data_IF_532989679751
#
_entry.id   IF_532989679751
#
_cell.length_a   1.000
_cell.length_b   1.000
_cell.length_c   1.000
_cell.angle_alpha   90.00
_cell.angle_beta   90.00
_cell.angle_gamma   90.00
#
_symmetry.space_group_name_H-M   'P 1'
#
loop_
_entity.id
_entity.type
_entity.pdbx_description
1 polymer ?
#
# COMPACT_ATOMS: atom_id res chain seq x y z
N UNK A 1 6.77 2.24 -1.02
CA UNK A 1 8.06 2.06 -0.58
C UNK A 1 8.83 3.27 -1.02
N UNK A 2 10.22 3.51 -0.35
CA UNK A 2 10.96 4.97 -0.33
C UNK A 2 12.06 4.83 -1.31
N UNK A 3 11.80 5.83 -1.82
CA UNK A 3 13.22 5.44 -3.22
C UNK A 3 14.71 6.33 -1.68
N UNK A 4 15.80 5.81 -2.43
CA UNK A 4 16.87 5.86 -2.05
C UNK A 4 17.02 7.53 -1.70
N UNK A 5 16.62 8.25 -3.11
CA UNK A 5 16.51 9.43 -3.13
C UNK A 5 15.29 10.31 -2.03
N UNK A 6 14.62 9.36 -1.64
CA UNK A 6 13.70 10.40 -0.80
C UNK A 6 14.18 10.02 0.71
N UNK A 7 15.00 8.65 0.82
CA UNK A 7 15.86 9.03 1.89
C UNK A 7 17.00 10.17 2.37
N UNK A 8 17.30 9.57 0.99
CA UNK A 8 18.63 11.29 0.99
C UNK A 8 18.67 12.59 1.28
N UNK A 9 16.95 12.72 0.82
CA UNK A 9 16.85 14.21 1.13
C UNK A 9 15.84 13.90 2.66
N UNK A 10 15.06 13.27 2.97
CA UNK A 10 14.94 12.84 4.30
C UNK A 10 16.09 13.38 5.45
N UNK A 11 16.82 12.89 5.30
CA UNK A 11 17.99 12.36 6.30
C UNK A 11 19.16 13.86 6.53
N UNK A 12 19.25 14.49 5.12
CA UNK A 12 19.76 15.73 4.40
C UNK A 12 18.95 16.89 5.35
N UNK A 13 17.66 16.70 4.98
CA UNK A 13 16.61 18.11 5.47
C UNK A 13 17.15 18.00 7.16
N UNK A 14 17.00 16.57 7.85
CA UNK A 14 17.28 16.76 9.28
C UNK A 14 18.39 16.98 9.55
N UNK A 15 19.26 16.64 9.22
CA UNK A 15 20.32 17.01 9.71
C UNK A 15 20.83 18.33 9.41
N UNK A 16 20.41 19.14 8.33
CA UNK A 16 20.64 20.41 8.16
C UNK A 16 20.30 21.27 8.83
N UNK A 17 19.24 21.15 9.21
CA UNK A 17 18.46 22.23 9.99
C UNK A 17 19.49 22.93 10.71
N UNK A 18 19.29 24.55 10.67
CA UNK A 18 20.30 25.48 11.48
C UNK A 18 21.86 24.93 11.07
N UNK A 19 22.58 24.38 9.94
CA UNK A 19 23.55 24.56 9.71
C UNK A 19 24.11 25.63 8.81
N UNK A 20 25.07 25.77 9.20
CA UNK A 20 25.55 27.24 7.96
C UNK A 20 26.39 26.48 6.38
N UNK A 21 26.52 27.54 5.88
CA UNK A 21 27.17 27.48 4.36
C UNK A 21 28.13 26.72 4.94
N UNK A 22 28.92 26.75 5.70
CA UNK A 22 30.49 26.38 5.75
C UNK A 22 30.24 24.77 6.33
N UNK A 23 29.22 24.46 7.17
CA UNK A 23 29.20 23.24 7.81
C UNK A 23 28.24 22.24 6.82
N UNK A 24 27.28 23.12 5.77
CA UNK A 24 27.15 22.60 4.70
C UNK A 24 28.18 21.82 3.83
N UNK A 25 29.36 22.76 3.56
CA UNK A 25 30.24 22.07 2.45
C UNK A 25 31.38 20.98 2.79
N UNK A 26 31.09 21.13 4.14
CA UNK A 26 31.70 19.93 4.94
C UNK A 26 31.25 18.94 4.84
N UNK A 27 29.53 18.59 4.97
CA UNK A 27 29.04 17.35 4.47
C UNK A 27 28.71 17.16 3.39
N UNK A 28 28.98 18.42 2.40
CA UNK A 28 29.14 17.89 0.73
C UNK A 28 30.39 17.17 0.49
N UNK A 29 31.46 17.37 1.75
CA UNK A 29 32.46 16.88 1.15
C UNK A 29 32.72 15.38 1.79
N UNK A 30 32.14 15.44 3.18
CA UNK A 30 32.36 13.87 3.37
C UNK A 30 30.91 12.94 2.29
N UNK A 31 29.78 13.77 1.98
CA UNK A 31 29.30 12.46 1.22
C UNK A 31 29.82 12.51 -0.11
N UNK A 32 30.76 13.14 -0.91
CA UNK A 32 31.50 12.83 -1.80
C UNK A 32 32.62 12.01 -1.34
N UNK A 33 33.32 11.92 -0.29
CA UNK A 33 34.25 11.38 0.19
C UNK A 33 33.79 9.41 0.16
N UNK A 34 32.63 9.49 0.96
CA UNK A 34 31.60 8.17 1.11
C UNK A 34 31.11 8.08 -0.19
N UNK A 35 30.92 8.38 -1.26
CA UNK A 35 30.45 7.92 -2.43
C UNK A 35 31.74 7.67 -3.11
N UNK A 36 32.69 7.77 -3.21
CA UNK A 36 34.01 7.20 -3.70
C UNK A 36 34.46 6.18 -3.06
N UNK A 37 34.23 5.59 -1.98
CA UNK A 37 34.62 5.41 -0.76
C UNK A 37 34.13 2.96 -0.69
N UNK A 38 32.44 3.87 -1.07
CA UNK A 38 31.22 2.87 -1.52
C UNK A 38 31.65 2.07 -2.89
N UNK A 39 31.48 3.15 -3.94
CA UNK A 39 31.98 2.95 -5.15
C UNK A 39 32.96 2.20 -5.52
N UNK A 40 34.19 2.42 -4.76
CA UNK A 40 35.68 1.85 -4.45
C UNK A 40 35.38 0.07 -3.92
N UNK A 41 34.64 -0.05 -3.24
CA UNK A 41 34.35 -1.16 -2.10
C UNK A 41 33.30 -1.98 -2.89
N UNK A 42 32.45 -1.67 -3.77
CA UNK A 42 32.30 -2.34 -4.98
C UNK A 42 32.87 -2.77 -5.71
N UNK A 43 33.21 -2.89 -6.47
CA UNK A 43 34.85 -2.93 -7.11
C UNK A 43 35.68 -3.58 -6.96
N UNK A 44 35.37 -3.73 -5.52
CA UNK A 44 37.03 -4.78 -4.83
C UNK A 44 36.17 -6.42 -5.28
N UNK A 45 37.17 -7.62 -5.11
CA UNK A 45 36.76 -8.66 -5.14
C UNK A 45 36.38 -9.84 -3.90
N UNK A 46 36.16 -8.90 -3.03
CA UNK A 46 35.30 -9.54 -1.64
C UNK A 46 34.37 -9.51 -1.79
N UNK A 47 33.48 -9.29 -3.30
CA UNK A 47 31.68 -8.97 -2.57
C UNK A 47 31.80 -10.00 -4.00
N UNK A 48 32.22 -11.04 -4.21
CA UNK A 48 32.07 -12.33 -5.13
C UNK A 48 31.19 -13.46 -4.25
N UNK A 49 31.32 -13.28 -3.22
CA UNK A 49 30.47 -14.56 -2.41
C UNK A 49 29.53 -13.80 -1.36
N UNK A 50 28.65 -13.23 -1.98
CA UNK A 50 27.36 -12.88 -1.37
C UNK A 50 26.34 -13.73 -1.09
N UNK A 51 26.08 -14.59 -0.15
CA UNK A 51 24.51 -15.44 0.11
C UNK A 51 22.82 -14.73 -0.30
N UNK A 52 22.59 -15.66 -0.32
CA UNK A 52 21.05 -15.37 -0.77
C UNK A 52 20.35 -14.14 0.30
N UNK A 53 20.71 -13.63 1.59
CA UNK A 53 20.09 -12.86 2.58
C UNK A 53 21.36 -11.75 2.33
N UNK A 54 22.00 -11.47 1.74
CA UNK A 54 23.23 -10.35 1.71
C UNK A 54 22.21 -9.15 1.55
N UNK A 55 22.85 -7.83 1.83
CA UNK A 55 22.15 -6.62 1.56
C UNK A 55 22.43 -6.58 0.14
N UNK A 56 21.34 -5.68 -0.88
CA UNK A 56 21.74 -5.18 -2.42
C UNK A 56 23.15 -4.35 -1.78
N UNK A 57 24.47 -4.79 -2.62
CA UNK A 57 25.91 -4.07 -2.35
C UNK A 57 25.47 -2.92 -3.34
N UNK A 58 24.87 -2.48 -4.23
CA UNK A 58 24.53 -1.33 -4.81
C UNK A 58 23.66 -0.24 -3.93
N UNK A 59 23.25 -0.61 -2.58
CA UNK A 59 22.58 0.14 -1.99
C UNK A 59 22.74 1.26 -1.65
N UNK A 60 23.95 0.88 -1.23
CA UNK A 60 24.45 2.14 -0.24
C UNK A 60 25.71 2.91 -1.17
N UNK A 61 26.63 2.51 -2.21
CA UNK A 61 26.47 3.43 -3.16
C UNK A 61 25.49 3.98 -3.35
N UNK A 62 24.28 3.82 -4.52
CA UNK A 62 23.38 4.62 -4.58
C UNK A 62 22.92 5.71 -3.30
N UNK A 63 22.62 4.99 -2.16
CA UNK A 63 22.63 6.24 -1.38
C UNK A 63 23.69 7.11 -0.96
N UNK A 64 24.79 7.14 -0.64
CA UNK A 64 25.66 8.24 -0.94
C UNK A 64 25.93 8.94 -1.93
N UNK A 65 25.67 8.62 -3.12
CA UNK A 65 25.39 9.02 -4.44
C UNK A 65 24.08 10.19 -4.20
N UNK A 66 23.16 9.96 -3.55
CA UNK A 66 21.86 10.35 -3.32
C UNK A 66 22.24 11.73 -2.10
N UNK A 67 23.11 11.24 -1.33
CA UNK A 67 23.27 12.07 -0.11
C UNK A 67 23.49 13.41 -0.44
N UNK A 68 25.00 13.03 -1.54
CA UNK A 68 26.10 13.79 -2.41
C UNK A 68 25.07 14.67 -2.79
N UNK A 69 24.22 14.46 -3.95
CA UNK A 69 23.60 15.15 -4.49
C UNK A 69 22.81 16.15 -4.17
N UNK A 70 21.74 15.91 -2.89
CA UNK A 70 20.79 16.76 -1.98
C UNK A 70 22.17 17.29 -1.15
N UNK A 71 23.29 16.73 -0.69
CA UNK A 71 23.76 18.29 0.11
C UNK A 71 24.28 19.35 -1.20
N UNK A 72 24.48 18.69 -2.01
CA UNK A 72 25.09 19.65 -2.90
C UNK A 72 23.95 20.59 -3.44
N UNK A 73 22.55 20.39 -3.74
CA UNK A 73 21.56 20.93 -3.80
C UNK A 73 20.82 22.09 -2.64
N UNK A 74 21.38 21.83 -1.16
CA UNK A 74 21.54 22.47 0.00
C UNK A 74 22.74 23.53 -0.07
N UNK A 75 23.25 23.34 -0.40
CA UNK A 75 24.91 24.51 -0.84
C UNK A 75 24.51 25.40 -1.55
N UNK A 76 23.65 24.80 -2.81
CA UNK A 76 23.38 25.88 -3.63
C UNK A 76 22.32 26.79 -3.43
N UNK A 77 21.35 25.98 -2.41
CA UNK A 77 20.16 26.98 -2.22
C UNK A 77 20.77 28.14 -0.97
N UNK A 78 21.61 27.74 -0.08
CA UNK A 78 22.04 28.82 0.79
C UNK A 78 23.25 29.64 0.17
N UNK A 79 23.66 29.57 -0.97
CA UNK A 79 24.67 30.29 -1.92
C UNK A 79 23.27 31.28 -2.65
N UNK A 80 22.32 30.91 -2.98
CA UNK A 80 21.48 31.40 -3.55
C UNK A 80 20.33 32.34 -2.49
N UNK A 81 19.85 31.75 -1.58
CA UNK A 81 19.24 32.52 -0.82
C UNK A 81 20.12 34.09 0.04
N UNK A 82 21.36 33.66 0.24
CA UNK A 82 22.09 34.44 0.73
C UNK A 82 21.80 34.17 2.56
N UNK A 83 21.19 33.28 2.96
CA UNK A 83 20.63 33.12 3.87
C UNK A 83 21.96 31.96 5.31
N UNK A 84 22.30 32.66 6.47
CA UNK A 84 23.49 32.23 6.93
C UNK A 84 23.54 30.75 7.06
N UNK A 85 22.02 30.18 7.90
CA UNK A 85 21.83 29.11 8.01
C UNK A 85 20.52 28.15 7.18
N UNK A 86 20.65 27.02 7.60
CA UNK A 86 19.80 26.48 6.46
C UNK A 86 18.50 25.75 7.05
N UNK A 87 17.56 26.99 6.76
CA UNK A 87 15.89 26.71 7.44
C UNK A 87 15.17 25.70 6.43
N UNK A 88 14.39 24.32 6.35
CA UNK A 88 14.27 23.83 5.54
C UNK A 88 12.86 24.29 5.41
N UNK A 89 12.14 25.02 6.40
CA UNK A 89 10.64 25.84 5.92
C UNK A 89 11.00 26.83 4.61
N UNK A 90 12.11 27.40 3.94
CA UNK A 90 12.01 27.85 3.64
C UNK A 90 12.51 27.15 1.93
N UNK A 91 12.70 26.02 2.01
CA UNK A 91 13.01 25.14 1.26
C UNK A 91 12.27 24.16 -0.14
N UNK A 92 11.50 25.80 -0.37
CA UNK A 92 10.10 25.05 -1.28
C UNK A 92 9.81 23.85 -1.97
N UNK A 93 11.37 23.42 -2.48
CA UNK A 93 11.34 22.42 -3.06
C UNK A 93 11.37 21.22 -2.46
N UNK A 94 12.24 21.62 -1.76
CA UNK A 94 12.29 20.16 -0.05
C UNK A 94 10.64 20.26 0.40
N UNK A 95 9.85 21.06 0.33
CA UNK A 95 8.27 20.64 1.39
C UNK A 95 7.73 19.81 0.37
N UNK A 96 7.82 20.25 -1.20
CA UNK A 96 7.21 19.83 -2.65
C UNK A 96 7.22 18.46 -2.56
N UNK A 97 8.28 18.41 -2.60
CA UNK A 97 8.73 16.50 -2.38
C UNK A 97 8.44 15.76 -1.32
N UNK A 98 8.28 16.49 0.30
CA UNK A 98 7.60 15.86 1.64
C UNK A 98 6.10 16.05 1.28
N UNK A 99 5.71 16.74 0.26
CA UNK A 99 3.99 16.75 0.55
C UNK A 99 3.79 15.26 -0.61
N UNK A 100 4.66 14.89 -2.07
CA UNK A 100 4.16 14.73 -2.39
C UNK A 100 4.71 13.04 -1.82
N UNK A 101 5.42 12.70 -1.44
CA UNK A 101 6.04 11.59 -0.62
C UNK A 101 4.74 10.97 0.69
N UNK A 102 4.20 12.04 1.33
CA UNK A 102 3.04 11.43 2.25
C UNK A 102 1.79 11.47 1.42
N UNK A 103 2.03 12.12 0.11
CA UNK A 103 0.52 11.60 -0.48
C UNK A 103 0.87 9.93 -1.46
N UNK A 104 1.70 9.97 -1.54
CA UNK A 104 2.12 8.70 -1.91
C UNK A 104 2.20 7.20 -0.46
N UNK A 105 2.46 7.73 0.40
CA UNK A 105 2.23 6.71 1.91
C UNK A 105 0.95 6.78 1.80
N UNK A 106 0.24 7.99 1.92
CA UNK A 106 -1.65 8.03 2.49
C UNK A 106 -2.15 7.23 1.67
N UNK A 107 -2.16 7.16 -0.24
CA UNK A 107 -2.75 6.76 -1.17
C UNK A 107 -2.32 4.80 -1.21
N UNK A 108 -0.76 4.56 -0.42
CA UNK A 108 -0.50 3.17 -0.33
C UNK A 108 -1.58 2.88 0.97
N UNK A 109 -1.75 3.34 2.05
CA UNK A 109 -2.34 2.80 3.32
C UNK A 109 -3.59 3.09 2.53
N UNK A 110 -3.98 3.86 2.08
CA UNK A 110 -5.74 4.16 1.52
C UNK A 110 -5.91 2.28 0.62
N UNK A 111 -5.08 2.54 -0.56
CA UNK A 111 -5.25 1.19 -1.40
C UNK A 111 -5.00 -0.46 -0.45
N UNK A 112 -4.30 0.10 0.76
CA UNK A 112 -4.10 -1.15 1.18
C UNK A 112 -5.21 -1.66 2.41
N UNK A 113 -6.18 -0.38 2.75
CA UNK A 113 -7.50 -0.36 3.40
C UNK A 113 -8.22 -1.08 2.55
N UNK A 114 -8.60 -0.22 1.18
CA UNK A 114 -9.53 -0.79 0.26
C UNK A 114 -9.40 -2.22 0.04
N UNK A 115 -8.13 -2.96 -0.27
CA UNK A 115 -7.88 -4.41 -0.66
C UNK A 115 -8.59 -5.31 0.71
N UNK A 116 -8.12 -4.94 1.82
CA UNK A 116 -8.93 -5.51 3.27
C UNK A 116 -10.29 -5.32 3.64
N UNK A 117 -10.65 -4.33 2.88
CA UNK A 117 -12.74 -4.18 2.83
C UNK A 117 -12.93 -5.22 2.09
N UNK A 118 -12.56 -5.33 0.53
CA UNK A 118 -12.55 -6.00 -0.34
C UNK A 118 -12.54 -7.75 0.08
N UNK A 119 -11.30 -7.60 0.82
CA UNK A 119 -10.99 -9.03 1.36
C UNK A 119 -11.62 -9.42 2.65
N UNK A 120 -12.24 -8.34 3.09
CA UNK A 120 -13.52 -8.88 4.40
C UNK A 120 -14.62 -9.35 3.68
N UNK A 121 -15.32 -8.63 2.62
CA UNK A 121 -16.53 -8.64 1.89
C UNK A 121 -16.49 -9.99 1.54
N UNK A 122 -15.95 -10.64 0.15
CA UNK A 122 -15.07 -11.66 -0.35
C UNK A 122 -15.26 -12.93 0.88
N UNK A 123 -14.60 -12.81 2.18
CA UNK A 123 -14.83 -13.98 3.12
C UNK A 123 -15.95 -14.06 3.86
N UNK A 124 -16.95 -12.99 3.74
CA UNK A 124 -18.01 -12.96 4.20
C UNK A 124 -19.15 -13.68 3.02
N UNK A 125 -18.72 -13.21 1.72
CA UNK A 125 -19.57 -14.08 1.07
C UNK A 125 -19.15 -15.56 1.01
N UNK A 126 -19.91 -16.19 1.47
CA UNK A 126 -20.22 -17.46 1.67
C UNK A 126 -21.28 -18.46 0.33
N UNK A 127 -19.96 -19.15 -0.83
CA UNK A 127 -20.62 -19.70 -1.02
C UNK A 127 -20.74 -21.01 -1.11
N UNK A 128 -22.43 -21.80 -0.82
CA UNK A 128 -22.86 -22.78 -0.49
C UNK A 128 -23.38 -23.25 -2.07
N UNK A 129 -22.99 -24.83 -1.61
CA UNK A 129 -23.07 -25.81 -2.93
C UNK A 129 -24.12 -26.72 -2.63
N UNK A 130 -25.41 -27.02 -3.26
CA UNK A 130 -26.17 -27.73 -2.75
C UNK A 130 -26.67 -28.59 -4.29
N UNK A 131 -26.93 -29.86 -3.66
CA UNK A 131 -27.37 -30.79 -4.56
C UNK A 131 -28.85 -31.13 -4.22
N UNK A 132 -29.53 -30.70 -5.30
CA UNK A 132 -31.17 -31.44 -5.15
C UNK A 132 -31.54 -32.40 -5.99
N UNK A 133 -32.66 -32.74 -5.87
CA UNK A 133 -33.10 -33.94 -6.50
C UNK A 133 -33.18 -33.85 -7.97
N UNK A 134 -33.57 -34.47 -8.77
CA UNK A 134 -33.73 -33.93 -10.11
C UNK A 134 -35.34 -33.39 -10.57
N UNK A 135 -35.85 -33.71 -9.58
CA UNK A 135 -37.49 -33.04 -8.81
C UNK A 135 -37.89 -31.93 -8.60
N UNK A 136 -36.64 -31.97 -7.84
CA UNK A 136 -36.91 -30.91 -6.48
C UNK A 136 -36.22 -29.31 -7.40
N UNK A 137 -35.40 -29.49 -8.46
CA UNK A 137 -34.75 -28.98 -9.28
C UNK A 137 -35.96 -28.25 -10.89
N UNK A 138 -36.16 -28.85 -11.09
CA UNK A 138 -37.33 -29.02 -11.93
C UNK A 138 -38.39 -27.61 -10.88
N UNK A 139 -38.94 -28.34 -9.94
CA UNK A 139 -39.75 -27.93 -9.42
C UNK A 139 -39.55 -26.33 -8.40
N UNK A 140 -38.24 -26.36 -8.05
CA UNK A 140 -37.43 -24.81 -8.01
C UNK A 140 -37.60 -24.22 -9.50
N UNK A 141 -37.36 -24.50 -10.61
CA UNK A 141 -37.34 -23.54 -11.83
C UNK A 141 -38.42 -23.19 -12.20
N UNK A 142 -39.49 -24.07 -11.78
CA UNK A 142 -41.04 -24.12 -12.48
C UNK A 142 -41.16 -22.24 -11.70
N UNK A 143 -41.33 -22.65 -10.13
CA UNK A 143 -41.65 -21.96 -9.47
C UNK A 143 -40.87 -20.26 -9.28
N UNK A 144 -39.47 -20.62 -9.97
CA UNK A 144 -38.55 -19.36 -10.03
C UNK A 144 -39.10 -18.45 -11.49
N UNK A 145 -39.15 -19.24 -12.34
CA UNK A 145 -39.89 -18.80 -13.75
C UNK A 145 -41.29 -18.06 -13.24
N UNK A 146 -42.34 -19.12 -12.62
CA UNK A 146 -43.14 -18.03 -12.30
C UNK A 146 -43.35 -16.62 -11.59
N UNK A 147 -42.39 -16.85 -11.21
CA UNK A 147 -42.20 -15.59 -10.03
C UNK A 147 -40.86 -14.51 -10.68
N UNK A 148 -40.24 -14.36 -11.90
CA UNK A 148 -39.52 -13.88 -12.89
C UNK A 148 -38.15 -14.01 -11.79
N UNK A 149 -38.13 -14.57 -11.50
CA UNK A 149 -36.69 -14.89 -10.43
C UNK A 149 -35.43 -15.56 -10.58
N UNK A 150 -34.46 -15.96 -10.60
CA UNK A 150 -33.76 -16.64 -10.53
C UNK A 150 -33.58 -18.14 -9.49
N UNK A 151 -33.49 -19.02 -9.61
CA UNK A 151 -33.32 -20.52 -8.39
C UNK A 151 -32.88 -20.07 -7.35
N UNK A 152 -31.54 -19.42 -7.58
CA UNK A 152 -30.81 -19.28 -5.95
C UNK A 152 -31.70 -18.28 -5.26
N UNK A 153 -32.11 -17.01 -5.84
CA UNK A 153 -32.95 -16.13 -5.17
C UNK A 153 -34.21 -16.59 -4.48
N UNK A 154 -34.98 -17.71 -5.10
CA UNK A 154 -36.18 -18.59 -4.22
C UNK A 154 -35.65 -19.30 -3.05
N UNK A 155 -34.21 -19.84 -3.05
CA UNK A 155 -33.17 -20.25 -1.82
C UNK A 155 -33.19 -19.98 -0.67
N UNK A 156 -32.74 -18.72 -1.61
CA UNK A 156 -32.30 -17.83 -0.56
C UNK A 156 -33.33 -16.93 0.70
N UNK A 157 -34.24 -16.88 -0.37
CA UNK A 157 -35.87 -16.85 0.84
C UNK A 157 -36.32 -18.10 1.91
N UNK A 158 -35.63 -19.11 0.75
CA UNK A 158 -36.30 -20.53 1.36
C UNK A 158 -35.43 -20.30 2.85
N UNK A 159 -34.17 -20.16 2.64
CA UNK A 159 -33.47 -20.19 4.00
C UNK A 159 -33.95 -19.30 5.20
N UNK A 160 -34.20 -17.73 4.42
CA UNK A 160 -34.67 -16.74 5.02
C UNK A 160 -36.15 -17.58 5.92
N UNK A 161 -36.79 -17.77 5.53
CA UNK A 161 -38.28 -18.34 5.92
C UNK A 161 -37.96 -19.64 7.11
N UNK A 162 -36.61 -20.04 7.11
CA UNK A 162 -36.63 -21.44 7.93
C UNK A 162 -36.94 -21.16 9.21
N UNK A 163 -37.25 -22.15 10.08
CA UNK A 163 -37.67 -22.18 11.33
C UNK A 163 -37.54 -23.38 11.95
N UNK A 164 -37.49 -23.81 13.14
CA UNK A 164 -37.67 -24.68 13.78
C UNK A 164 -38.65 -25.01 14.49
N UNK A 165 -39.35 -26.47 14.53
CA UNK A 165 -40.56 -26.62 15.18
C UNK A 165 -40.32 -27.01 16.38
N UNK A 166 -41.13 -27.57 17.59
CA UNK A 166 -41.20 -27.64 18.69
C UNK A 166 -40.29 -28.87 19.08
N UNK A 167 -40.46 -29.93 17.78
CA UNK A 167 -40.13 -31.37 17.45
C UNK A 167 -38.47 -31.43 17.09
N UNK A 168 -38.11 -30.06 16.65
CA UNK A 168 -36.91 -30.05 15.67
C UNK A 168 -36.40 -29.66 14.65
N UNK A 169 -37.35 -29.96 14.07
CA UNK A 169 -37.42 -30.10 12.51
C UNK A 169 -37.96 -28.65 11.96
N UNK A 170 -36.89 -28.93 10.44
CA UNK A 170 -36.56 -28.01 9.85
C UNK A 170 -37.48 -27.14 8.65
N UNK A 171 -38.24 -26.24 9.05
CA UNK A 171 -39.80 -26.40 8.58
C UNK A 171 -39.84 -24.99 7.85
N UNK A 172 -40.46 -24.73 6.12
CA UNK A 172 -40.79 -23.15 6.13
C UNK A 172 -42.74 -22.67 5.74
N UNK A 173 -42.74 -21.99 6.20
CA UNK A 173 -44.07 -21.23 6.56
C UNK A 173 -44.33 -21.32 4.94
N UNK A 174 -45.30 -21.32 4.42
CA UNK A 174 -46.22 -20.95 2.86
C UNK A 174 -45.65 -19.55 2.79
N UNK A 175 -44.90 -19.24 1.45
CA UNK A 175 -45.06 -17.73 1.20
C UNK A 175 -44.93 -17.53 0.03
N UNK A 176 -44.87 -16.25 -0.50
CA UNK A 176 -44.59 -16.20 -1.98
C UNK A 176 -43.89 -15.33 -2.45
N UNK A 177 -42.72 -16.26 -3.20
CA UNK A 177 -41.10 -15.48 -3.64
C UNK A 177 -41.69 -14.10 -4.59
N UNK A 178 -40.97 -13.35 -3.85
CA UNK A 178 -40.54 -12.02 -4.41
C UNK A 178 -39.29 -11.53 -4.96
N UNK A 179 -38.95 -10.08 -5.52
CA UNK A 179 -37.84 -9.61 -5.86
C UNK A 179 -37.74 -9.28 -4.49
N UNK A 180 -35.98 -9.25 -4.49
CA UNK A 180 -35.22 -8.65 -3.51
C UNK A 180 -34.86 -6.89 -3.87
N UNK A 181 -35.41 -6.60 -3.37
CA UNK A 181 -35.39 -4.41 -3.67
C UNK A 181 -33.58 -4.32 -3.14
N UNK A 182 -32.73 -4.28 -4.04
CA UNK A 182 -31.43 -4.07 -3.43
C UNK A 182 -31.61 -2.70 -2.78
N UNK A 183 -31.17 -2.48 -1.36
CA UNK A 183 -30.86 -1.28 -0.35
C UNK A 183 -29.65 -0.62 -0.68
#
# INVERSE_FOLDING_TARGET
MWSVEDVARDAAQRQGRGLSAAQVAEKVTEASRRERETQQQLKAPAWTEIGPFAPDPEHLPKLWAAKHTEWRRIAALLKASGEQEYNPEQDTQGMAWAQEREARRQGAVDRHAAWMRERRDAKDERRAQVWLSADTSRRLRAIAARAGLQPEQVLAQLAENVRTDEEGAVVVAPFTPRPVEES
#
